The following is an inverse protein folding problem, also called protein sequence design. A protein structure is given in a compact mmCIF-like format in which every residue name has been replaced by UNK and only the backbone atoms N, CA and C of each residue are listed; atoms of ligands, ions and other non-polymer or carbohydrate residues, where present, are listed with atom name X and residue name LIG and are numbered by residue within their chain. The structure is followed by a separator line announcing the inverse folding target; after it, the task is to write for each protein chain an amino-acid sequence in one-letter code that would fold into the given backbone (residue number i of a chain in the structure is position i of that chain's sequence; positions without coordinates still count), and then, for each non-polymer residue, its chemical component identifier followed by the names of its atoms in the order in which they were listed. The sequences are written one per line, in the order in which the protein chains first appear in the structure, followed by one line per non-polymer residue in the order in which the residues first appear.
data_IF_109924849101
#
_entry.id   IF_109924849101
#
_cell.length_a   1.000
_cell.length_b   1.000
_cell.length_c   1.000
_cell.angle_alpha   90.00
_cell.angle_beta   90.00
_cell.angle_gamma   90.00
#
_symmetry.space_group_name_H-M   'P 1'
#
loop_
_entity.id
_entity.type
_entity.pdbx_description
1 polymer ?
#
# COMPACT_ATOMS: atom_id res chain seq x y z
N UNK A 1 1.17 -13.61 11.84
CA UNK A 1 0.82 -12.52 11.06
C UNK A 1 1.29 -10.46 11.98
N UNK A 2 2.02 -9.86 11.12
CA UNK A 2 2.21 -8.72 11.70
C UNK A 2 1.40 -7.69 12.10
N UNK A 3 1.08 -7.56 13.37
CA UNK A 3 0.52 -6.66 13.93
C UNK A 3 0.36 -5.25 13.40
N UNK A 4 1.39 -4.82 12.80
CA UNK A 4 1.32 -3.58 12.24
C UNK A 4 0.49 -3.34 11.05
N UNK A 5 0.86 -4.68 9.83
CA UNK A 5 -0.19 -4.63 9.07
C UNK A 5 -1.79 -4.99 8.91
N UNK A 6 -1.79 -5.84 10.16
CA UNK A 6 -3.43 -5.68 10.27
C UNK A 6 -4.33 -4.31 11.15
N UNK A 7 -2.99 -3.96 11.50
CA UNK A 7 -3.59 -2.57 12.17
C UNK A 7 -3.90 -1.52 10.99
N UNK A 8 -3.24 -1.58 9.71
CA UNK A 8 -3.08 -0.64 8.70
C UNK A 8 -3.87 -1.18 7.41
N UNK A 9 -4.45 -3.07 7.49
CA UNK A 9 -5.23 -2.88 7.22
C UNK A 9 -6.76 -2.65 7.32
N UNK A 10 -6.71 -2.64 8.57
CA UNK A 10 -8.46 -2.11 9.71
C UNK A 10 -8.33 -0.57 8.54
N UNK A 11 -7.57 0.40 8.35
CA UNK A 11 -7.90 1.63 7.63
C UNK A 11 -8.38 1.71 6.66
N UNK A 12 -7.76 0.51 5.74
CA UNK A 12 -8.56 0.26 4.19
C UNK A 12 -9.89 0.66 3.96
N UNK A 13 -10.29 0.98 2.96
CA UNK A 13 -12.03 1.00 2.53
C UNK A 13 -11.98 -0.30 2.41
N UNK A 14 -13.70 -0.20 3.24
CA UNK A 14 -14.23 -1.69 3.82
C UNK A 14 -14.34 -2.47 2.85
N UNK A 15 -14.67 -2.09 1.46
CA UNK A 15 -14.90 -2.59 0.15
C UNK A 15 -13.36 -4.38 0.28
N UNK A 16 -12.22 -3.46 0.83
CA UNK A 16 -11.07 -4.08 0.04
C UNK A 16 -10.53 -4.78 1.36
N UNK A 17 -10.80 -4.05 2.65
CA UNK A 17 -10.19 -4.90 3.42
C UNK A 17 -9.77 -6.51 3.81
N UNK A 18 -10.68 -7.23 3.70
CA UNK A 18 -11.42 -8.90 3.56
C UNK A 18 -9.99 -9.47 2.72
N UNK A 19 -10.47 -8.83 1.06
CA UNK A 19 -9.70 -9.17 0.05
C UNK A 19 -8.36 -8.76 0.17
N UNK A 20 -7.41 -7.50 1.20
CA UNK A 20 -6.05 -7.43 1.37
C UNK A 20 -6.06 -8.25 2.66
N UNK A 21 -6.32 -8.57 3.43
CA UNK A 21 -6.45 -9.17 4.43
C UNK A 21 -5.76 -11.01 3.67
N UNK A 22 -6.56 -11.38 2.76
CA UNK A 22 -6.76 -13.00 2.52
C UNK A 22 -5.44 -12.65 1.44
N UNK A 23 -4.87 -11.74 0.24
CA UNK A 23 -3.85 -11.61 -0.14
C UNK A 23 -2.21 -11.30 0.62
N UNK A 24 -2.45 -10.50 1.82
CA UNK A 24 -1.50 -11.08 2.63
C UNK A 24 -1.08 -11.83 3.45
N UNK A 25 -2.16 -13.09 3.30
CA UNK A 25 -1.77 -13.84 4.23
C UNK A 25 -1.40 -15.11 3.63
N UNK A 26 -2.26 -15.16 2.19
CA UNK A 26 -1.51 -15.38 0.72
C UNK A 26 -0.02 -15.91 0.58
N UNK A 27 0.36 -14.21 0.49
CA UNK A 27 1.31 -14.16 0.07
C UNK A 27 2.63 -14.56 1.05
N UNK A 28 2.02 -14.17 2.65
CA UNK A 28 3.17 -14.63 3.61
C UNK A 28 3.09 -16.06 4.02
N UNK A 29 2.05 -16.79 3.77
CA UNK A 29 2.19 -18.23 4.19
C UNK A 29 2.20 -19.02 3.18
N UNK A 30 2.24 -18.83 1.89
CA UNK A 30 2.45 -20.47 0.11
C UNK A 30 3.19 -19.45 -0.76
N UNK A 31 3.71 -18.16 -0.86
CA UNK A 31 4.41 -17.94 -1.74
C UNK A 31 5.37 -17.06 -1.02
N UNK A 32 5.94 -16.66 -0.31
CA UNK A 32 7.00 -16.04 0.44
C UNK A 32 7.69 -17.51 1.43
N UNK A 33 8.75 -17.85 1.01
CA UNK A 33 9.20 -18.85 2.19
C UNK A 33 9.93 -18.44 3.00
N UNK A 34 10.07 -19.41 4.05
CA UNK A 34 10.85 -19.14 5.32
C UNK A 34 11.77 -17.74 5.27
N UNK A 35 12.10 -17.06 6.42
CA UNK A 35 12.88 -15.84 6.48
C UNK A 35 12.41 -14.78 5.69
N UNK A 36 11.09 -14.83 4.67
CA UNK A 36 10.70 -13.62 3.87
C UNK A 36 9.24 -13.12 4.58
N UNK A 37 9.11 -11.97 4.60
CA UNK A 37 7.46 -11.35 4.71
C UNK A 37 7.16 -10.45 4.24
N UNK A 38 6.34 -10.30 4.13
CA UNK A 38 5.56 -8.55 3.73
C UNK A 38 4.79 -8.46 4.47
N UNK A 39 5.04 -6.91 4.52
CA UNK A 39 4.79 -5.78 5.62
C UNK A 39 4.21 -5.00 4.92
N UNK A 40 2.55 -4.47 4.88
CA UNK A 40 1.94 -3.03 4.69
C UNK A 40 2.85 -2.18 5.48
N UNK A 41 3.57 -1.33 4.35
CA UNK A 41 4.23 0.02 4.92
C UNK A 41 3.33 1.18 4.90
N UNK A 42 2.49 1.55 4.04
CA UNK A 42 1.05 2.29 4.42
C UNK A 42 0.04 1.86 3.95
N UNK A 43 -1.03 2.86 4.26
CA UNK A 43 -2.35 2.09 3.75
C UNK A 43 -3.00 3.87 3.31
N UNK A 44 -4.61 3.67 4.44
CA UNK A 44 -4.74 5.33 4.30
C UNK A 44 -3.89 6.38 4.42
N UNK A 45 -4.23 7.40 3.77
CA UNK A 45 -3.30 8.40 4.28
C UNK A 45 -4.26 10.05 4.15
N UNK A 46 -4.31 10.86 5.48
CA UNK A 46 -5.09 11.94 5.83
C UNK A 46 -4.51 13.00 4.50
N UNK A 47 -5.48 13.90 4.29
CA UNK A 47 -4.97 15.11 3.27
C UNK A 47 -4.16 16.26 3.62
N UNK A 48 -3.97 16.04 5.19
CA UNK A 48 -3.06 16.71 5.92
C UNK A 48 -1.45 16.00 5.90
N UNK A 49 -1.67 15.03 5.78
CA UNK A 49 -0.13 13.91 5.31
C UNK A 49 0.25 13.98 4.33
N UNK A 50 -0.87 14.15 3.25
CA UNK A 50 -0.32 14.15 2.29
C UNK A 50 0.10 15.53 1.65
N UNK A 51 -0.55 16.41 2.01
CA UNK A 51 0.34 17.69 1.95
C UNK A 51 1.42 18.14 2.32
N UNK A 52 2.01 17.28 3.59
CA UNK A 52 3.09 17.43 4.70
C UNK A 52 4.10 16.68 3.53
N UNK A 53 3.59 15.30 2.51
CA UNK A 53 4.54 15.25 2.01
C UNK A 53 4.73 15.36 0.84
N UNK A 54 4.00 16.23 0.03
CA UNK A 54 3.78 16.89 -1.35
C UNK A 54 4.61 18.52 -0.66
N UNK A 55 4.65 19.02 0.30
CA UNK A 55 5.65 20.11 0.97
C UNK A 55 6.92 19.71 0.96
N UNK A 56 7.74 18.51 1.01
CA UNK A 56 8.46 18.25 1.03
C UNK A 56 9.54 18.34 -0.34
N UNK A 57 10.70 18.83 -0.05
CA UNK A 57 11.39 19.03 -1.35
C UNK A 57 10.93 20.52 -1.69
N UNK A 58 9.67 21.17 -1.54
CA UNK A 58 8.97 22.43 -1.97
C UNK A 58 9.15 23.17 -1.17
N UNK A 59 8.29 23.36 -0.21
CA UNK A 59 8.35 24.11 0.85
C UNK A 59 8.90 24.21 2.08
N UNK A 60 9.17 22.60 2.36
CA UNK A 60 9.97 21.91 3.56
C UNK A 60 11.36 21.31 2.75
N UNK A 61 12.61 21.57 3.47
CA UNK A 61 13.75 20.35 3.43
C UNK A 61 13.62 19.03 3.23
N UNK A 62 13.93 18.75 2.16
CA UNK A 62 14.70 17.25 1.76
C UNK A 62 14.26 16.93 0.18
N UNK A 63 14.10 15.45 -0.44
CA UNK A 63 13.69 15.63 -2.02
C UNK A 63 12.09 15.50 -1.98
N UNK A 64 11.88 15.75 -3.43
CA UNK A 64 10.28 15.41 -3.69
C UNK A 64 9.83 14.50 -3.55
N UNK A 65 8.98 13.93 -3.01
CA UNK A 65 8.42 12.35 -2.82
C UNK A 65 7.22 11.65 -3.47
N UNK A 66 6.36 12.79 -3.64
CA UNK A 66 4.99 13.16 -4.74
C UNK A 66 4.07 14.17 -5.47
N UNK A 67 4.10 14.00 -5.93
CA UNK A 67 3.45 15.05 -6.73
C UNK A 67 2.00 15.23 -6.63
N UNK A 68 1.33 14.40 -5.92
CA UNK A 68 0.06 14.59 -5.30
C UNK A 68 -0.03 15.47 -4.00
N UNK A 69 -1.16 16.21 -4.00
CA UNK A 69 -1.51 17.62 -2.74
C UNK A 69 -2.68 16.29 -2.28
N UNK A 70 -3.34 17.11 -1.09
CA UNK A 70 -4.28 16.09 -0.17
C UNK A 70 -5.42 16.01 -1.27
N UNK A 71 -6.42 14.62 -1.07
CA UNK A 71 -7.27 14.61 -1.68
C UNK A 71 -6.91 14.12 -3.45
N UNK A 72 -5.57 14.02 -3.66
CA UNK A 72 -5.20 13.92 -5.48
C UNK A 72 -4.34 11.96 -5.11
N UNK A 73 -4.43 11.59 -4.05
CA UNK A 73 -3.51 10.32 -3.85
C UNK A 73 -4.65 9.23 -3.73
N UNK A 74 -4.70 7.95 -4.11
CA UNK A 74 -5.80 6.93 -3.85
C UNK A 74 -5.56 6.25 -2.51
N UNK A 75 -4.61 7.02 -1.96
CA UNK A 75 -4.02 6.50 -0.34
C UNK A 75 -5.19 7.18 0.55
N UNK A 76 -5.31 8.37 -0.45
CA UNK A 76 -6.79 9.31 0.58
C UNK A 76 -7.90 8.80 0.86
N UNK A 77 -8.52 8.06 -0.25
CA UNK A 77 -9.52 7.20 -0.20
C UNK A 77 -9.66 6.17 0.30
N UNK A 78 -8.59 5.28 0.87
CA UNK A 78 -8.56 3.81 1.18
C UNK A 78 -7.81 2.90 0.24
N UNK A 79 -7.92 3.59 -0.62
CA UNK A 79 -7.99 2.44 -1.87
C UNK A 79 -6.40 1.87 -2.61
N UNK A 80 -5.18 2.28 -1.70
CA UNK A 80 -3.90 2.42 -1.82
C UNK A 80 -3.62 1.43 -1.00
N UNK A 81 -2.27 0.61 -0.83
CA UNK A 81 -1.54 0.10 0.04
C UNK A 81 0.01 0.20 -1.03
N UNK A 82 1.11 0.77 0.56
CA UNK A 82 2.65 0.32 0.19
C UNK A 82 2.99 -0.61 0.79
N UNK A 83 4.17 -1.35 0.15
CA UNK A 83 4.55 -2.64 0.69
C UNK A 83 5.86 -2.62 0.96
N UNK A 84 6.67 -3.04 1.75
CA UNK A 84 7.54 -3.63 1.80
C UNK A 84 8.21 -5.07 2.24
N UNK A 85 9.36 -5.77 1.98
CA UNK A 85 9.84 -7.04 2.41
C UNK A 85 10.59 -6.82 3.36
N UNK A 86 10.18 -7.94 4.50
CA UNK A 86 11.24 -7.67 5.46
C UNK A 86 11.64 -9.18 5.28
N UNK A 87 12.81 -9.48 6.19
CA UNK A 87 13.87 -10.54 6.06
C UNK A 87 14.37 -10.88 7.46
N UNK A 88 14.66 -12.08 7.79
CA UNK A 88 15.01 -12.74 8.73
C UNK A 88 16.94 -13.19 8.32
N UNK A 89 17.40 -12.07 9.44
CA UNK A 89 18.98 -12.49 8.50
C UNK A 89 19.75 -13.51 9.18
N UNK A 90 19.35 -14.08 10.37
CA UNK A 90 20.50 -14.89 11.05
C UNK A 90 19.36 -16.20 11.55
N UNK A 91 18.38 -16.41 10.78
CA UNK A 91 17.48 -17.48 11.33
C UNK A 91 16.82 -17.53 12.39
N UNK A 92 16.42 -16.45 13.24
CA UNK A 92 16.34 -16.59 14.84
C UNK A 92 14.66 -16.57 15.06
N UNK A 93 13.95 -15.83 13.60
CA UNK A 93 12.83 -16.10 13.19
C UNK A 93 12.29 -14.47 13.77
N UNK A 94 13.00 -13.60 13.63
CA UNK A 94 12.87 -12.19 13.51
C UNK A 94 12.84 -11.81 12.59
N UNK A 95 12.04 -10.69 11.64
CA UNK A 95 12.51 -9.92 10.49
C UNK A 95 12.54 -8.75 11.20
N UNK A 96 14.00 -7.95 10.57
CA UNK A 96 14.60 -6.63 11.91
C UNK A 96 15.22 -6.38 9.76
N UNK A 97 15.43 -7.31 8.66
CA UNK A 97 16.25 -6.38 7.73
C UNK A 97 15.21 -6.21 6.54
N UNK A 98 14.95 -4.74 6.50
CA UNK A 98 13.99 -4.38 5.49
C UNK A 98 14.78 -4.15 4.28
N UNK A 99 14.27 -4.97 3.04
CA UNK A 99 15.11 -4.36 1.55
C UNK A 99 14.18 -3.93 0.28
N UNK A 100 14.77 -2.99 -0.10
CA UNK A 100 14.20 -2.89 -1.55
C UNK A 100 14.57 -3.30 -2.40
N UNK A 101 15.41 -4.42 -2.46
CA UNK A 101 15.56 -4.95 -3.60
C UNK A 101 14.50 -5.90 -4.40
N UNK A 102 14.64 -5.37 -5.50
CA UNK A 102 13.09 -6.11 -6.58
C UNK A 102 13.70 -7.39 -7.11
N UNK A 103 14.63 -7.93 -6.84
CA UNK A 103 15.90 -8.88 -7.38
C UNK A 103 16.06 -9.88 -6.60
N UNK A 104 15.70 -9.52 -5.30
CA UNK A 104 16.32 -10.56 -4.11
C UNK A 104 15.13 -12.08 -3.97
N UNK A 105 15.99 -12.93 -4.24
CA UNK A 105 15.08 -13.99 -3.85
C UNK A 105 15.67 -14.85 -2.18
N UNK A 106 14.65 -14.61 -1.72
CA UNK A 106 15.15 -14.82 -0.30
C UNK A 106 14.72 -16.09 0.10
N UNK A 107 14.10 -16.23 -0.04
CA UNK A 107 13.88 -18.34 -0.07
C UNK A 107 14.89 -19.56 -1.26
N UNK A 108 14.99 -18.74 -2.15
CA UNK A 108 15.86 -19.37 -3.39
C UNK A 108 15.28 -20.09 -4.14
N UNK A 109 13.63 -20.33 -4.63
CA UNK A 109 12.94 -20.83 -5.58
C UNK A 109 13.47 -20.29 -6.50
N UNK A 110 14.00 -19.65 -6.93
CA UNK A 110 14.10 -18.78 -8.44
C UNK A 110 13.58 -17.67 -8.94
N UNK A 111 12.66 -17.26 -8.65
CA UNK A 111 11.40 -16.20 -8.03
C UNK A 111 11.82 -14.99 -7.50
N UNK A 112 11.87 -13.61 -7.74
CA UNK A 112 11.99 -12.79 -6.70
C UNK A 112 10.79 -12.75 -5.65
N UNK A 113 11.04 -12.26 -4.68
CA UNK A 113 10.31 -11.95 -3.49
C UNK A 113 8.75 -10.75 -4.44
N UNK A 114 9.57 -9.99 -4.72
CA UNK A 114 8.80 -9.09 -5.12
C UNK A 114 7.85 -9.16 -6.23
N UNK A 115 8.27 -10.14 -7.27
CA UNK A 115 7.41 -10.54 -8.39
C UNK A 115 6.35 -11.34 -7.93
N UNK A 116 6.63 -12.42 -6.71
CA UNK A 116 5.65 -13.50 -6.29
C UNK A 116 4.61 -12.40 -5.27
N UNK A 117 5.22 -11.23 -4.54
CA UNK A 117 3.80 -10.23 -4.15
C UNK A 117 2.84 -9.62 -5.19
N UNK A 118 3.33 -9.02 -6.09
CA UNK A 118 3.44 -8.51 -7.39
C UNK A 118 2.03 -9.53 -8.17
N UNK A 119 2.59 -10.82 -8.26
CA UNK A 119 1.77 -11.57 -8.94
C UNK A 119 -0.22 -11.83 -8.02
N UNK A 120 0.46 -12.30 -6.73
CA UNK A 120 -0.50 -11.96 -5.57
C UNK A 120 -1.26 -11.21 -5.96
N UNK A 121 -1.44 -9.87 -5.94
CA UNK A 121 -2.31 -8.62 -5.94
C UNK A 121 -2.78 -8.41 -6.96
N UNK A 122 -2.01 -8.68 -8.24
CA UNK A 122 -1.94 -8.09 -10.03
C UNK A 122 -2.93 -8.82 -10.24
N UNK A 123 -3.36 -10.53 -9.97
CA UNK A 123 -4.37 -11.63 -10.05
C UNK A 123 -5.71 -11.05 -10.16
N UNK A 124 -5.98 -10.19 -8.79
CA UNK A 124 -7.25 -10.16 -8.71
C UNK A 124 -7.67 -8.54 -9.04
N UNK A 125 -6.57 -8.21 -9.34
CA UNK A 125 -6.65 -6.23 -10.44
C UNK A 125 -6.37 -5.32 -9.32
N UNK A 126 -5.80 -5.47 -8.79
CA UNK A 126 -4.89 -4.50 -8.25
C UNK A 126 -3.95 -4.00 -9.73
N UNK A 127 -3.39 -2.87 -9.58
CA UNK A 127 -2.30 -1.99 -10.47
C UNK A 127 -1.25 -1.72 -9.31
N UNK A 128 0.01 -2.57 -9.98
CA UNK A 128 0.94 -2.09 -9.08
C UNK A 128 2.28 -1.20 -9.76
N UNK A 129 2.34 -0.17 -9.13
CA UNK A 129 3.52 0.95 -9.71
C UNK A 129 2.79 1.73 -10.37
N UNK A 130 3.36 3.02 -11.17
CA UNK A 130 3.18 3.87 -11.89
C UNK A 130 3.78 3.18 -13.52
N UNK A 131 3.49 3.71 -14.28
CA UNK A 131 3.81 3.56 -15.91
C UNK A 131 4.03 5.10 -16.54
N UNK A 132 5.59 5.51 -16.67
CA UNK A 132 5.67 6.66 -17.25
C UNK A 132 7.07 6.70 -18.31
N UNK A 133 6.59 6.91 -19.40
CA UNK A 133 7.41 7.31 -20.09
C UNK A 133 7.80 5.10 -20.87
N UNK A 134 6.90 4.52 -20.36
CA UNK A 134 7.59 3.15 -20.48
C UNK A 134 8.15 2.63 -19.28
N UNK A 135 8.37 3.61 -18.23
CA UNK A 135 9.14 2.89 -17.10
C UNK A 135 8.24 2.34 -16.06
N UNK A 136 7.90 1.51 -15.34
CA UNK A 136 7.39 1.41 -13.84
C UNK A 136 8.37 1.54 -12.95
N UNK A 137 7.62 2.72 -12.43
CA UNK A 137 8.23 2.81 -11.33
C UNK A 137 7.32 3.15 -9.49
N UNK A 138 7.59 3.63 -8.59
CA UNK A 138 6.54 3.40 -7.60
C UNK A 138 6.48 1.56 -7.16
N UNK A 139 7.39 0.84 -7.16
CA UNK A 139 7.24 -0.67 -7.33
C UNK A 139 6.52 -1.05 -5.74
N UNK A 140 6.26 -0.51 -4.53
CA UNK A 140 5.55 -1.03 -3.38
C UNK A 140 4.52 -0.29 -3.50
N UNK A 141 3.95 0.52 -4.29
CA UNK A 141 2.46 1.03 -4.57
C UNK A 141 1.71 0.33 -5.25
N UNK A 142 0.46 -0.34 -4.62
CA UNK A 142 -0.81 -1.14 -4.73
C UNK A 142 -2.02 -0.45 -4.56
N UNK A 143 -2.71 -0.51 -6.10
CA UNK A 143 -3.85 0.37 -5.79
C UNK A 143 -5.52 -0.25 -6.43
N UNK A 144 -6.78 0.01 -5.96
CA UNK A 144 -7.43 -1.17 -6.36
C UNK A 144 -8.68 0.16 -6.52
N UNK A 145 -8.51 0.92 -7.70
CA UNK A 145 -9.38 1.68 -7.55
C UNK A 145 -10.90 1.82 -8.35
N UNK A 146 -11.07 0.89 -8.66
CA UNK A 146 -12.89 0.60 -9.30
C UNK A 146 -12.71 1.41 -10.45
N UNK A 147 -11.97 2.02 -11.49
CA UNK A 147 -11.96 2.63 -12.44
C UNK A 147 -12.72 3.86 -12.05
N UNK A 148 -12.32 4.20 -10.98
CA UNK A 148 -12.63 5.79 -10.34
C UNK A 148 -11.15 6.74 -10.37
N UNK A 149 -11.55 7.92 -10.93
CA UNK A 149 -10.16 8.97 -11.05
C UNK A 149 -10.29 9.27 -9.61
N UNK A 150 -9.15 9.84 -8.91
CA UNK A 150 -8.81 10.60 -7.80
C UNK A 150 -9.85 11.71 -7.92
N UNK A 151 -10.28 12.42 -8.43
CA UNK A 151 -10.91 14.02 -9.22
C UNK A 151 -12.46 13.36 -8.86
N UNK A 152 -12.62 12.13 -9.60
CA UNK A 152 -14.01 11.25 -9.07
C UNK A 152 -14.21 11.32 -7.55
N UNK A 153 -13.32 10.43 -6.94
CA UNK A 153 -12.99 10.31 -5.47
C UNK A 153 -13.31 11.63 -4.75
N UNK A 154 -12.64 12.24 -5.26
CA UNK A 154 -12.88 13.94 -4.01
C UNK A 154 -13.90 14.45 -4.46
N UNK A 155 -14.50 14.82 -5.57
CA UNK A 155 -15.84 14.76 -5.62
C UNK A 155 -17.10 14.40 -4.87
N UNK A 156 -17.03 12.50 -4.84
CA UNK A 156 -17.63 12.17 -3.97
C UNK A 156 -17.82 12.38 -2.30
N UNK A 157 -16.21 12.99 -1.95
CA UNK A 157 -16.10 13.10 -0.45
C UNK A 157 -16.90 14.67 -0.18
N UNK A 158 -16.74 15.57 -1.38
CA UNK A 158 -16.65 16.77 -1.26
C UNK A 158 -18.34 17.17 -1.43
N UNK A 159 -19.56 16.05 -2.19
CA UNK A 159 -20.88 15.85 -2.21
C UNK A 159 -21.05 15.02 -1.03
N UNK A 160 -20.66 14.75 0.04
CA UNK A 160 -20.84 14.04 0.62
C UNK A 160 -21.55 12.91 0.46
N UNK A 161 -21.05 12.13 -0.45
CA UNK A 161 -21.17 10.71 -0.34
C UNK A 161 -19.99 9.44 0.17
N UNK A 162 -20.16 9.31 0.93
CA UNK A 162 -19.28 8.87 1.52
C UNK A 162 -19.94 8.10 2.93
N UNK A 163 -19.55 7.30 3.62
CA UNK A 163 -19.63 6.50 4.72
C UNK A 163 -18.47 6.70 5.65
N UNK A 164 -18.78 7.09 7.12
CA UNK A 164 -17.90 7.00 8.11
C UNK A 164 -17.68 6.09 9.16
N UNK A 165 -16.34 5.42 9.80
CA UNK A 165 -16.04 4.73 10.39
C UNK A 165 -14.85 5.50 11.20
N UNK A 166 -14.91 5.05 12.43
CA UNK A 166 -14.33 5.86 13.73
C UNK A 166 -13.39 4.55 14.32
N UNK A 167 -11.70 4.50 13.85
CA UNK A 167 -11.19 3.62 14.38
C UNK A 167 -9.76 3.68 14.74
N UNK A 168 -9.30 3.81 16.36
CA UNK A 168 -8.61 4.42 17.14
C UNK A 168 -8.88 6.11 17.08
N UNK A 169 -9.52 6.53 17.54
CA UNK A 169 -10.25 7.88 17.34
C UNK A 169 -10.02 8.83 16.57
N UNK A 170 -9.58 8.18 15.16
CA UNK A 170 -10.02 8.79 13.64
C UNK A 170 -10.67 8.35 13.33
N UNK A 171 -11.72 9.51 12.60
CA UNK A 171 -12.80 9.45 12.02
C UNK A 171 -12.10 9.18 10.18
N UNK A 172 -12.47 8.29 9.38
CA UNK A 172 -12.54 7.68 8.45
C UNK A 172 -13.44 8.18 7.44
N UNK A 173 -13.44 8.47 6.07
CA UNK A 173 -14.17 8.74 5.26
C UNK A 173 -13.93 7.96 3.89
N UNK A 174 -14.92 7.06 4.14
CA UNK A 174 -14.98 5.84 2.68
C UNK A 174 -15.65 6.39 1.68
N UNK A 175 -15.68 6.89 0.22
CA UNK A 175 -16.47 7.07 -0.88
C UNK A 175 -17.61 5.69 -0.95
N UNK A 176 -18.63 5.81 -1.75
CA UNK A 176 -19.48 5.03 -1.89
C UNK A 176 -19.07 4.38 -3.57
N UNK A 177 -18.50 2.93 -3.29
CA UNK A 177 -18.42 2.46 -4.67
C UNK A 177 -19.57 1.23 -4.86
#
# INVERSE_FOLDING_TARGET
MDQISLTRINTLHPKIRKEVLELYTKANNLELGKGVRLRLSYTFRTYEEQDALYAQGRTKPGKKVTNAKGGQSIHNFGLALDIVLMYDKDGDGKFEEVSWDTKRDGDKDGISDWLEVTKVFTSVGYTNGFITNGKKWDLPHFQRDFGLSWQKMKTKIDKGDYTSETINGYTYKYINI
#
